data_IF_425213814463
#
_entry.id   IF_425213814463
#
_cell.length_a   1.000
_cell.length_b   1.000
_cell.length_c   1.000
_cell.angle_alpha   90.00
_cell.angle_beta   90.00
_cell.angle_gamma   90.00
#
_symmetry.space_group_name_H-M   'P 1'
#
loop_
_entity.id
_entity.type
_entity.pdbx_description
1 polymer ?
#
# COMPACT_ATOMS: atom_id res chain seq x y z
N UNK A 1 -11.58 5.58 68.36
CA UNK A 1 -11.06 5.54 66.99
C UNK A 1 -9.94 5.60 66.80
N UNK A 2 -8.91 5.58 65.89
CA UNK A 2 -7.82 6.00 64.97
C UNK A 2 -6.93 4.70 64.71
N UNK A 3 -7.05 3.29 64.51
CA UNK A 3 -6.06 2.65 63.57
C UNK A 3 -6.91 1.78 63.04
N UNK A 4 -8.67 1.19 63.14
CA UNK A 4 -8.20 -0.05 62.31
C UNK A 4 -9.49 0.51 61.25
N UNK A 5 -9.72 1.67 61.33
CA UNK A 5 -10.21 2.56 59.65
C UNK A 5 -9.30 2.95 58.92
N UNK A 6 -8.19 3.15 59.57
CA UNK A 6 -7.17 3.21 58.28
C UNK A 6 -6.74 2.06 57.47
N UNK A 7 -6.55 0.94 57.78
CA UNK A 7 -6.45 -0.55 57.62
C UNK A 7 -7.45 -1.08 56.46
N UNK A 8 -8.89 -0.12 56.53
CA UNK A 8 -9.69 -0.64 55.82
C UNK A 8 -9.65 0.31 54.77
N UNK A 9 -9.28 1.43 54.97
CA UNK A 9 -9.14 2.32 53.72
C UNK A 9 -7.68 1.61 52.77
N UNK A 10 -6.78 2.00 53.07
CA UNK A 10 -5.69 1.03 52.30
C UNK A 10 -6.01 -0.07 51.28
N UNK A 11 -6.56 -1.18 52.18
CA UNK A 11 -7.06 -2.27 51.46
C UNK A 11 -8.12 -2.14 50.41
N UNK A 12 -9.08 -1.06 50.93
CA UNK A 12 -10.10 -0.79 49.66
C UNK A 12 -9.43 -0.57 48.35
N UNK A 13 -8.38 0.74 48.47
CA UNK A 13 -7.27 1.29 47.74
C UNK A 13 -6.25 0.03 46.61
N UNK A 14 -6.21 -0.35 47.85
CA UNK A 14 -5.52 -1.84 47.35
C UNK A 14 -5.95 -2.85 45.80
N UNK A 15 -7.53 -2.88 46.78
CA UNK A 15 -8.95 -4.01 45.90
C UNK A 15 -8.69 -2.96 44.63
N UNK A 16 -9.09 -1.79 44.64
CA UNK A 16 -9.32 -0.53 43.40
C UNK A 16 -8.04 -0.57 42.37
N UNK A 17 -6.81 -0.52 43.02
CA UNK A 17 -5.89 -0.54 41.84
C UNK A 17 -5.40 -1.98 41.64
N UNK A 18 -6.31 -2.97 42.22
CA UNK A 18 -6.08 -4.57 41.49
C UNK A 18 -7.17 -4.31 40.37
N UNK A 19 -8.28 -3.65 40.39
CA UNK A 19 -9.21 -3.79 39.52
C UNK A 19 -9.23 -2.27 38.85
N UNK A 20 -8.11 -1.52 38.44
CA UNK A 20 -7.78 -0.43 37.10
C UNK A 20 -8.38 -1.76 36.11
N UNK A 21 -8.82 -0.86 35.06
CA UNK A 21 -9.55 -1.49 33.55
C UNK A 21 -8.03 -2.33 33.32
N UNK A 22 -8.67 -3.27 32.28
CA UNK A 22 -7.97 -3.24 31.06
C UNK A 22 -7.76 -2.19 29.98
N UNK A 23 -7.28 -1.15 30.81
CA UNK A 23 -6.73 -0.20 29.80
C UNK A 23 -6.18 -0.85 28.75
N UNK A 24 -6.68 -1.07 27.62
CA UNK A 24 -5.89 -1.39 26.64
C UNK A 24 -4.87 -2.58 26.27
N UNK A 25 -5.44 -3.76 26.24
CA UNK A 25 -4.77 -5.06 25.93
C UNK A 25 -4.60 -3.95 24.29
N UNK A 26 -3.63 -3.60 24.17
CA UNK A 26 -2.99 -3.11 23.01
C UNK A 26 -3.01 -4.34 22.15
N UNK A 27 -3.82 -4.75 21.22
CA UNK A 27 -3.72 -6.04 20.38
C UNK A 27 -2.86 -5.91 19.84
N UNK A 28 -1.71 -6.81 19.63
CA UNK A 28 -0.04 -7.05 19.19
C UNK A 28 -0.75 -6.76 17.70
N UNK A 29 -0.32 -5.46 16.78
CA UNK A 29 -0.50 -5.65 15.85
C UNK A 29 -0.30 -6.58 15.02
N UNK A 30 -0.17 -7.40 14.40
CA UNK A 30 0.02 -8.86 13.77
C UNK A 30 0.65 -8.47 12.49
N UNK A 31 1.44 -8.77 12.19
CA UNK A 31 2.39 -8.75 10.34
C UNK A 31 2.12 -9.63 9.69
N UNK A 32 0.84 -10.23 9.23
CA UNK A 32 0.54 -11.23 8.01
C UNK A 32 1.38 -11.05 6.56
N UNK A 33 1.76 -11.60 6.13
CA UNK A 33 2.07 -11.91 4.84
C UNK A 33 1.25 -11.77 3.72
N UNK A 34 1.99 -10.79 2.70
CA UNK A 34 0.96 -10.09 1.82
C UNK A 34 1.65 -10.65 0.35
N UNK A 35 0.91 -10.81 -0.26
CA UNK A 35 1.22 -10.66 -1.93
C UNK A 35 -0.08 -10.08 -2.68
N UNK A 36 0.55 -9.33 -3.83
CA UNK A 36 -0.23 -8.95 -5.08
C UNK A 36 -0.27 -9.17 -6.42
N UNK A 37 -0.73 -10.28 -6.99
CA UNK A 37 -0.77 -10.68 -8.43
C UNK A 37 -1.68 -9.71 -9.19
N UNK A 38 -0.73 -9.04 -10.29
CA UNK A 38 -1.25 -8.09 -11.38
C UNK A 38 -2.12 -8.91 -12.36
N UNK A 39 -3.28 -9.18 -12.36
CA UNK A 39 -4.33 -9.92 -13.46
C UNK A 39 -4.49 -9.29 -14.71
N UNK A 40 -4.62 -8.55 -14.36
CA UNK A 40 -4.83 -7.07 -16.00
C UNK A 40 -5.13 -5.79 -15.88
N UNK A 41 -4.97 -4.90 -16.92
CA UNK A 41 -4.72 -3.32 -16.81
C UNK A 41 -5.63 -2.80 -18.21
N UNK A 42 -6.00 -1.67 -17.67
CA UNK A 42 -6.49 -0.78 -18.52
C UNK A 42 -6.33 0.74 -18.34
N UNK A 43 -5.45 1.30 -19.04
CA UNK A 43 -4.76 2.82 -18.94
C UNK A 43 -5.73 3.61 -19.65
N UNK A 44 -6.10 4.55 -19.44
CA UNK A 44 -6.54 5.81 -19.92
C UNK A 44 -5.56 6.69 -19.82
N UNK A 45 -4.65 7.05 -21.11
CA UNK A 45 -3.35 8.37 -20.88
C UNK A 45 -4.32 9.59 -20.94
N UNK A 46 -3.55 10.36 -20.05
CA UNK A 46 -3.81 11.76 -20.03
C UNK A 46 -2.74 12.36 -20.50
N UNK A 47 -2.43 13.74 -20.48
CA UNK A 47 -1.43 14.44 -21.21
C UNK A 47 -0.24 14.13 -21.09
N UNK A 48 0.27 14.00 -22.69
CA UNK A 48 1.64 13.43 -22.75
C UNK A 48 2.43 14.60 -23.51
N UNK A 49 3.83 14.42 -22.91
CA UNK A 49 4.03 16.17 -23.84
C UNK A 49 5.88 15.87 -23.16
N UNK A 50 6.79 16.48 -24.53
CA UNK A 50 8.38 16.31 -24.27
C UNK A 50 8.42 17.76 -23.87
N UNK A 51 9.65 18.14 -22.84
CA UNK A 51 10.11 19.09 -22.62
C UNK A 51 11.57 19.42 -23.51
N UNK A 52 12.24 20.90 -23.74
CA UNK A 52 12.89 21.23 -24.06
C UNK A 52 14.14 20.58 -24.28
N UNK A 53 14.22 19.70 -23.07
CA UNK A 53 15.57 19.07 -22.67
C UNK A 53 15.40 17.57 -23.03
N UNK A 54 14.11 17.03 -23.92
CA UNK A 54 14.21 15.60 -24.31
C UNK A 54 12.97 15.33 -22.96
N UNK A 55 13.04 15.23 -21.80
CA UNK A 55 11.87 14.78 -20.64
C UNK A 55 10.68 14.56 -21.13
N UNK A 56 9.81 13.44 -21.49
CA UNK A 56 8.73 13.27 -21.55
C UNK A 56 8.42 13.21 -19.91
N UNK A 57 7.07 14.00 -20.15
CA UNK A 57 6.31 14.12 -18.64
C UNK A 57 4.63 13.34 -18.98
N UNK A 58 4.10 12.62 -18.36
CA UNK A 58 2.42 12.21 -18.58
C UNK A 58 1.73 12.72 -17.13
N UNK A 59 0.76 13.33 -17.61
CA UNK A 59 -0.50 13.90 -16.48
C UNK A 59 -1.59 13.57 -16.79
N UNK A 60 -2.30 13.22 -15.76
CA UNK A 60 -3.69 13.04 -15.56
C UNK A 60 -4.09 11.84 -15.84
N UNK A 61 -3.16 10.16 -16.33
CA UNK A 61 -2.95 9.08 -16.55
C UNK A 61 -4.73 8.33 -15.30
N UNK A 62 -5.16 7.57 -16.22
CA UNK A 62 -6.05 7.29 -15.12
C UNK A 62 -5.90 5.73 -15.38
N UNK A 63 -5.05 4.95 -14.91
CA UNK A 63 -5.29 3.45 -14.84
C UNK A 63 -5.89 2.73 -14.04
N UNK A 64 -6.41 1.52 -14.36
CA UNK A 64 -7.17 0.72 -13.18
C UNK A 64 -6.77 -0.76 -13.49
N UNK A 65 -5.89 -1.55 -12.36
CA UNK A 65 -5.34 -2.17 -12.20
C UNK A 65 -6.44 -3.65 -11.98
N UNK A 66 -6.49 -4.66 -12.35
CA UNK A 66 -6.86 -5.94 -11.83
C UNK A 66 -5.89 -6.76 -11.42
N UNK A 67 -6.61 -7.13 -9.62
CA UNK A 67 -5.39 -7.72 -9.60
C UNK A 67 -6.06 -9.11 -8.39
N UNK A 68 -5.18 -9.76 -7.38
CA UNK A 68 -5.75 -10.45 -6.66
C UNK A 68 -4.64 -10.15 -5.22
N UNK A 69 -5.03 -9.78 -4.08
CA UNK A 69 -4.16 -9.62 -2.95
C UNK A 69 -4.52 -11.10 -2.23
N UNK A 70 -3.46 -11.40 -2.01
CA UNK A 70 -3.23 -12.64 -1.43
C UNK A 70 -2.55 -12.12 0.19
N UNK A 71 -3.88 -12.44 1.37
CA UNK A 71 -2.99 -11.98 3.17
C UNK A 71 -3.27 -13.08 3.70
N UNK A 72 -1.80 -13.65 3.76
CA UNK A 72 -1.53 -15.32 4.84
C UNK A 72 -2.62 -16.07 3.64
N UNK A 73 -3.57 -17.18 4.36
CA UNK A 73 -4.42 -17.92 3.10
C UNK A 73 -5.33 -17.62 2.45
N UNK A 74 -5.69 -15.89 2.80
CA UNK A 74 -6.82 -15.65 2.17
C UNK A 74 -6.78 -14.88 0.62
N UNK A 75 -7.59 -14.71 -0.07
CA UNK A 75 -7.34 -13.97 -1.56
C UNK A 75 -8.60 -13.56 -1.73
N UNK A 76 -8.17 -12.08 -2.37
CA UNK A 76 -9.49 -10.99 -2.38
C UNK A 76 -9.46 -10.77 -3.93
N UNK A 77 -9.89 -10.91 -4.72
CA UNK A 77 -10.08 -10.00 -5.44
C UNK A 77 -9.98 -8.87 -5.64
N UNK A 78 -9.36 -7.87 -6.33
CA UNK A 78 -9.20 -6.36 -6.45
C UNK A 78 -8.78 -5.71 -7.23
N UNK A 79 -9.90 -4.55 -7.31
CA UNK A 79 -9.93 -3.50 -8.86
C UNK A 79 -9.22 -2.00 -8.30
N UNK A 80 -8.06 -1.93 -8.64
CA UNK A 80 -7.26 -0.63 -8.20
C UNK A 80 -7.35 0.40 -9.13
N UNK A 81 -8.27 1.21 -8.45
CA UNK A 81 -8.43 2.49 -9.50
C UNK A 81 -7.13 3.48 -8.84
N UNK A 82 -6.74 4.42 -9.97
CA UNK A 82 -5.29 5.30 -9.93
C UNK A 82 -5.97 6.53 -10.28
N UNK A 83 -5.22 7.84 -10.08
CA UNK A 83 -4.59 8.38 -10.81
C UNK A 83 -3.07 9.17 -10.82
N UNK A 84 -2.32 9.04 -11.99
CA UNK A 84 -1.10 9.32 -11.85
C UNK A 84 -0.36 10.25 -12.93
N UNK A 85 0.98 10.56 -12.14
CA UNK A 85 1.47 11.30 -13.26
C UNK A 85 3.02 11.12 -13.02
N UNK A 86 3.92 10.68 -14.29
CA UNK A 86 4.83 10.20 -14.34
C UNK A 86 5.59 10.96 -15.37
N UNK A 87 7.67 10.91 -14.77
CA UNK A 87 8.24 11.22 -15.52
C UNK A 87 9.53 10.47 -16.61
N UNK A 88 9.86 10.68 -17.56
CA UNK A 88 10.86 9.70 -18.25
C UNK A 88 11.56 10.60 -18.97
N UNK A 89 12.62 10.71 -18.16
CA UNK A 89 14.25 10.37 -18.90
C UNK A 89 14.70 9.73 -19.60
N UNK A 90 14.68 9.38 -20.79
CA UNK A 90 15.55 8.59 -21.55
C UNK A 90 16.77 9.00 -21.56
N UNK A 91 17.52 10.32 -21.35
CA UNK A 91 19.12 9.91 -21.36
C UNK A 91 19.63 9.39 -20.14
N UNK A 92 18.90 10.18 -19.34
CA UNK A 92 19.78 9.31 -17.65
C UNK A 92 19.19 7.45 -17.58
N UNK A 93 17.91 7.36 -18.30
CA UNK A 93 17.59 6.06 -18.53
C UNK A 93 16.66 5.79 -17.10
N UNK A 94 15.52 7.15 -17.02
CA UNK A 94 14.76 6.97 -16.00
C UNK A 94 13.46 7.14 -15.47
N UNK A 95 13.04 6.59 -15.27
CA UNK A 95 11.62 6.73 -14.64
C UNK A 95 10.77 6.64 -13.71
N UNK A 96 10.08 7.74 -13.17
CA UNK A 96 9.26 7.80 -11.82
C UNK A 96 7.88 8.10 -12.31
N UNK A 97 7.41 7.46 -11.63
CA UNK A 97 5.30 7.78 -11.55
C UNK A 97 5.17 7.71 -10.01
N UNK A 98 4.05 8.41 -10.06
CA UNK A 98 3.26 8.96 -8.26
C UNK A 98 2.08 8.59 -8.87
N UNK A 99 1.28 7.80 -8.03
CA UNK A 99 0.08 6.75 -7.85
C UNK A 99 -0.75 7.46 -6.74
N UNK A 100 -1.90 8.09 -6.89
CA UNK A 100 -2.89 8.37 -5.47
C UNK A 100 -4.02 7.30 -6.20
N UNK A 101 -4.48 6.28 -5.07
CA UNK A 101 -4.64 4.90 -5.50
C UNK A 101 -5.76 4.40 -4.50
N UNK A 102 -7.02 3.99 -4.65
CA UNK A 102 -8.10 3.20 -4.00
C UNK A 102 -8.19 2.07 -4.77
N UNK A 103 -8.06 0.66 -4.29
CA UNK A 103 -7.92 -0.65 -3.91
C UNK A 103 -9.14 -1.28 -3.78
N UNK A 104 -10.04 -1.69 -4.45
CA UNK A 104 -11.73 -1.89 -4.05
C UNK A 104 -11.31 -3.55 -3.95
N UNK A 105 -12.00 -3.77 -2.58
CA UNK A 105 -12.05 -5.33 -2.94
C UNK A 105 -13.48 -6.11 -3.12
N UNK A 106 -13.44 -6.47 -4.55
CA UNK A 106 -14.61 -7.28 -5.38
C UNK A 106 -14.28 -6.14 -6.74
N UNK A 107 -15.10 -5.06 -6.97
CA UNK A 107 -15.35 -4.78 -7.69
C UNK A 107 -15.84 -2.72 -7.54
N UNK A 108 -15.02 -2.13 -8.70
CA UNK A 108 -14.55 -0.38 -8.87
C UNK A 108 -15.87 0.23 -8.01
N UNK A 109 -15.30 0.80 -6.80
CA UNK A 109 -16.76 1.57 -5.88
C UNK A 109 -17.44 0.80 -4.74
N UNK A 110 -16.50 -0.45 -4.48
CA UNK A 110 -16.78 -0.69 -3.21
C UNK A 110 -16.40 -0.82 -1.47
N UNK A 111 -17.60 -0.47 -0.76
CA UNK A 111 -16.99 0.02 0.65
C UNK A 111 -16.15 -0.37 1.46
N UNK A 112 -15.48 -1.27 0.70
CA UNK A 112 -14.34 -2.07 1.71
C UNK A 112 -13.17 -1.94 0.88
N UNK A 113 -11.67 -2.06 1.63
CA UNK A 113 -10.10 -1.98 0.40
C UNK A 113 -9.62 -1.27 1.01
N UNK A 114 -8.18 -0.82 0.53
CA UNK A 114 -6.96 -0.09 0.93
C UNK A 114 -7.42 1.37 0.04
N UNK A 115 -6.46 2.27 0.64
CA UNK A 115 -6.10 3.76 -0.17
C UNK A 115 -5.17 3.72 0.56
N UNK A 116 -4.14 4.92 -0.58
CA UNK A 116 -3.28 5.72 -0.59
C UNK A 116 -2.16 5.68 -1.18
N UNK A 117 -0.39 6.33 -1.43
CA UNK A 117 0.23 6.43 -2.64
C UNK A 117 0.98 5.06 -2.52
N UNK A 118 1.57 5.47 -4.49
CA UNK A 118 2.55 4.41 -4.53
C UNK A 118 3.29 5.07 -5.43
N UNK A 119 4.67 4.67 -5.42
CA UNK A 119 5.78 5.41 -6.12
C UNK A 119 6.68 4.12 -7.11
N UNK A 120 6.04 4.07 -8.14
CA UNK A 120 7.25 3.59 -9.04
C UNK A 120 8.35 4.02 -9.66
N UNK A 121 9.55 3.25 -9.61
CA UNK A 121 10.86 3.84 -10.08
C UNK A 121 11.17 2.93 -11.36
N UNK A 122 11.68 3.17 -12.59
CA UNK A 122 11.69 2.44 -13.43
C UNK A 122 12.72 2.63 -13.83
N UNK A 123 13.99 1.97 -14.35
CA UNK A 123 15.85 1.98 -14.83
C UNK A 123 16.21 1.22 -14.81
N UNK A 124 17.72 0.87 -15.54
CA UNK A 124 18.57 0.31 -16.16
C UNK A 124 17.82 0.52 -17.79
N UNK A 125 18.35 1.15 -18.51
CA UNK A 125 18.12 1.40 -19.87
C UNK A 125 18.33 0.31 -21.17
N UNK A 126 17.22 -0.69 -21.31
CA UNK A 126 18.11 -1.93 -22.40
C UNK A 126 17.66 -1.17 -23.52
N UNK A 127 18.75 -0.42 -24.69
CA UNK A 127 19.14 -0.19 -25.85
C UNK A 127 19.01 -1.18 -27.15
N UNK A 128 18.47 -2.48 -26.44
CA UNK A 128 18.62 -3.80 -27.83
C UNK A 128 17.20 -3.60 -28.33
N UNK A 129 16.21 -2.59 -27.90
CA UNK A 129 14.77 -2.91 -28.50
C UNK A 129 13.73 -3.04 -28.02
N UNK A 130 13.34 -3.58 -26.88
CA UNK A 130 12.36 -4.24 -26.41
C UNK A 130 11.66 -3.11 -25.66
N UNK A 131 10.84 -2.67 -26.02
CA UNK A 131 9.40 -1.73 -25.29
C UNK A 131 8.88 -1.96 -24.10
N UNK A 132 8.70 -1.71 -22.85
CA UNK A 132 9.78 -0.72 -22.46
C UNK A 132 11.01 -0.78 -22.51
N UNK A 133 11.65 -0.05 -22.82
CA UNK A 133 13.15 -0.27 -22.88
C UNK A 133 13.99 -0.08 -21.59
N UNK A 134 13.45 -0.39 -20.45
CA UNK A 134 13.49 -0.57 -19.00
C UNK A 134 13.30 -2.15 -18.55
N UNK A 135 14.74 -2.54 -17.76
CA UNK A 135 14.78 -3.53 -17.26
C UNK A 135 14.94 -4.28 -15.80
N UNK A 136 14.56 -3.19 -14.90
CA UNK A 136 14.43 -3.15 -13.57
C UNK A 136 13.33 -2.15 -12.95
N UNK A 137 12.37 -2.43 -12.37
CA UNK A 137 11.33 -1.98 -11.76
C UNK A 137 11.52 -1.90 -9.89
N UNK A 138 11.41 -1.09 -9.48
CA UNK A 138 10.85 -0.92 -8.20
C UNK A 138 9.45 0.39 -7.62
N UNK A 139 9.06 -0.91 -6.97
CA UNK A 139 7.49 0.04 -6.68
C UNK A 139 7.46 -0.36 -5.06
N UNK A 140 6.82 0.72 -4.20
CA UNK A 140 6.52 0.75 -2.85
C UNK A 140 4.87 1.33 -3.02
N UNK A 141 4.56 0.43 -2.28
CA UNK A 141 3.09 1.22 -1.91
C UNK A 141 3.01 1.58 -0.23
N UNK A 142 2.48 1.92 0.58
CA UNK A 142 1.76 2.16 1.92
C UNK A 142 0.44 2.50 2.06
N UNK A 143 -0.47 1.83 2.02
CA UNK A 143 -2.42 1.66 1.95
C UNK A 143 -2.83 2.01 3.08
N UNK A 144 -3.73 2.44 3.60
CA UNK A 144 -4.92 2.49 4.39
C UNK A 144 -5.79 1.46 4.30
N UNK A 145 -6.24 0.91 4.70
CA UNK A 145 -7.42 -0.29 4.89
C UNK A 145 -8.89 1.19 5.10
N UNK A 146 -9.85 0.49 5.07
CA UNK A 146 -11.44 1.09 4.97
C UNK A 146 -12.37 0.10 4.78
N UNK A 147 -13.24 0.15 5.51
CA UNK A 147 -14.59 -1.11 5.49
C UNK A 147 -13.72 -2.07 6.14
N UNK A 148 -14.18 -3.56 5.71
CA UNK A 148 -13.75 -4.50 6.57
C UNK A 148 -12.53 -4.38 6.79
N UNK A 149 -11.57 -3.65 5.99
CA UNK A 149 -10.18 -3.72 6.76
C UNK A 149 -9.39 -2.04 7.12
N UNK A 150 -10.53 -1.62 7.98
CA UNK A 150 -10.35 -0.48 8.88
C UNK A 150 -9.37 -0.89 9.94
N UNK A 151 -8.44 0.14 10.13
CA UNK A 151 -7.25 0.11 11.21
C UNK A 151 -6.04 -0.57 10.52
N UNK A 152 -6.38 -1.68 9.71
CA UNK A 152 -5.14 -2.40 8.85
C UNK A 152 -4.01 -1.36 7.93
N UNK A 153 -3.22 -1.81 7.66
CA UNK A 153 -1.76 -1.02 6.73
C UNK A 153 -1.25 -2.21 5.85
N UNK A 154 -1.57 -1.75 4.95
CA UNK A 154 -0.77 -2.76 3.48
C UNK A 154 0.32 -2.24 2.78
N UNK A 155 1.07 -3.04 2.99
CA UNK A 155 3.01 -2.20 2.68
C UNK A 155 3.31 -3.15 1.39
N UNK A 156 3.29 -2.72 0.32
CA UNK A 156 3.84 -4.09 -0.58
C UNK A 156 5.35 -3.25 -1.12
N UNK A 157 5.90 -4.00 -2.18
CA UNK A 157 6.92 -3.83 -3.06
C UNK A 157 7.39 -4.63 -3.91
N UNK A 158 8.16 -3.80 -4.84
CA UNK A 158 8.62 -4.79 -5.88
C UNK A 158 10.47 -4.27 -6.34
N UNK A 159 11.05 -5.42 -6.02
CA UNK A 159 12.17 -4.98 -7.12
C UNK A 159 12.74 -6.07 -7.71
N UNK A 160 13.16 -5.55 -8.90
CA UNK A 160 13.29 -7.06 -9.79
C UNK A 160 13.25 -6.48 -10.81
N UNK A 161 13.33 -7.68 -12.36
CA UNK A 161 13.31 -7.39 -13.69
C UNK A 161 11.76 -6.68 -14.25
N UNK A 162 11.37 -6.54 -15.09
CA UNK A 162 9.95 -5.45 -15.32
C UNK A 162 9.53 -6.81 -15.26
N UNK A 163 9.20 -8.38 -15.58
CA UNK A 163 8.66 -9.71 -15.09
C UNK A 163 7.99 -9.49 -13.79
N UNK A 164 8.74 -8.91 -12.69
CA UNK A 164 8.58 -8.84 -10.85
C UNK A 164 7.09 -7.50 -11.05
N UNK A 165 7.14 -6.92 -12.26
CA UNK A 165 6.00 -6.28 -11.86
C UNK A 165 4.48 -6.07 -11.61
N UNK A 166 4.14 -7.86 -11.82
CA UNK A 166 3.38 -8.98 -12.29
C UNK A 166 2.81 -9.60 -10.32
N UNK A 167 3.72 -9.65 -9.73
CA UNK A 167 3.95 -9.92 -7.93
C UNK A 167 4.91 -9.36 -7.40
N UNK A 168 3.93 -8.64 -6.47
CA UNK A 168 4.17 -7.28 -5.14
C UNK A 168 4.23 -8.42 -3.89
N UNK A 169 5.21 -7.79 -3.28
CA UNK A 169 5.43 -8.66 -1.69
C UNK A 169 5.79 -7.91 -0.98
N UNK A 170 5.50 -8.46 0.61
CA UNK A 170 5.46 -7.42 1.33
C UNK A 170 4.34 -8.22 2.69
N UNK A 171 3.32 -7.15 3.32
CA UNK A 171 2.58 -7.39 4.55
C UNK A 171 1.74 -6.90 5.22
N UNK A 172 0.69 -7.25 5.51
CA UNK A 172 -0.27 -6.29 6.34
C UNK A 172 -0.24 -6.26 7.85
N UNK A 173 -0.71 -4.94 8.17
CA UNK A 173 -0.38 -4.77 9.94
C UNK A 173 -1.94 -4.88 10.31
N UNK A 174 -2.52 -5.89 10.95
CA UNK A 174 -3.96 -6.11 11.41
C UNK A 174 -4.17 -5.46 13.44
#
# INVERSE_FOLDING_TARGET
MKKNMIVLFVALMAAAMLATPLVGMVMAKEKVEAELLVTGQDIDLGNIWTTNGGIQQQKGNTPTYYCNLILGEDTYPLVVACTSSATLNTETGYFVAFYDSVWYVGEEGADSGFKGMMIGRIYDFDTTGVFPPFSRIVIHCTLQGFGDFEGQTLKLSVDGNFFAYFTWTGYCIR
#
